data_IF_867243861359
#
_entry.id   IF_867243861359
#
_cell.length_a   1.000
_cell.length_b   1.000
_cell.length_c   1.000
_cell.angle_alpha   90.00
_cell.angle_beta   90.00
_cell.angle_gamma   90.00
#
_symmetry.space_group_name_H-M   'P 1'
#
loop_
_entity.id
_entity.type
_entity.pdbx_description
1 polymer ?
#
# COMPACT_ATOMS: atom_id res chain seq x y z
N UNK A 1 -18.58 10.84 -3.19
CA UNK A 1 -18.77 10.27 -2.57
C UNK A 1 -19.18 9.35 -1.84
N UNK A 2 -19.19 8.17 -1.72
CA UNK A 2 -19.03 6.68 -0.82
C UNK A 2 -18.65 6.59 0.39
N UNK A 3 -19.03 7.17 1.75
CA UNK A 3 -18.53 7.14 2.68
C UNK A 3 -17.91 5.30 3.60
N UNK A 4 -18.96 4.50 3.48
CA UNK A 4 -19.28 3.06 3.67
C UNK A 4 -18.03 2.26 2.49
N UNK A 5 -17.73 2.64 1.63
CA UNK A 5 -17.25 2.05 0.12
C UNK A 5 -15.93 2.53 0.60
N UNK A 6 -15.62 4.14 1.04
CA UNK A 6 -14.08 4.61 1.72
C UNK A 6 -14.00 3.77 2.57
N UNK A 7 -14.28 3.65 3.53
CA UNK A 7 -14.46 2.93 4.77
C UNK A 7 -13.68 1.35 4.59
N UNK A 8 -14.49 0.96 3.54
CA UNK A 8 -13.89 -0.52 3.36
C UNK A 8 -12.68 -0.59 2.91
N UNK A 9 -12.34 -0.28 1.67
CA UNK A 9 -11.01 0.13 1.31
C UNK A 9 -9.88 1.04 1.77
N UNK A 10 -10.38 1.70 2.96
CA UNK A 10 -9.35 2.36 3.83
C UNK A 10 -8.72 1.26 4.56
N UNK A 11 -9.79 0.50 4.95
CA UNK A 11 -9.73 -0.68 5.96
C UNK A 11 -8.61 -1.71 5.36
N UNK A 12 -8.97 -2.15 4.04
CA UNK A 12 -7.98 -2.98 3.12
C UNK A 12 -6.50 -2.30 2.87
N UNK A 13 -6.55 -1.35 2.74
CA UNK A 13 -5.09 -0.72 2.70
C UNK A 13 -4.54 -0.75 4.30
N UNK A 14 -4.68 -0.67 5.13
CA UNK A 14 -4.52 -0.68 6.62
C UNK A 14 -3.85 -2.11 6.89
N UNK A 15 -4.99 -3.10 6.30
CA UNK A 15 -4.30 -4.55 6.41
C UNK A 15 -3.33 -4.97 5.71
N UNK A 16 -3.32 -4.15 4.83
CA UNK A 16 -1.98 -4.88 3.45
C UNK A 16 -1.16 -3.98 4.20
N UNK A 17 -0.80 -3.41 4.55
CA UNK A 17 0.40 -3.10 5.36
C UNK A 17 0.90 -3.59 6.56
N UNK A 18 -0.28 -4.09 7.85
CA UNK A 18 0.22 -4.56 8.31
C UNK A 18 0.66 -6.15 8.01
N UNK A 19 0.00 -6.89 7.25
CA UNK A 19 0.72 -8.22 6.50
C UNK A 19 2.40 -7.99 6.29
N UNK A 20 2.22 -6.49 5.10
CA UNK A 20 3.56 -6.59 4.91
C UNK A 20 4.62 -6.71 5.88
N UNK A 21 4.18 -5.86 6.65
CA UNK A 21 4.84 -5.86 8.23
C UNK A 21 5.30 -7.36 8.59
N UNK A 22 3.97 -7.78 8.60
CA UNK A 22 3.94 -9.57 9.44
C UNK A 22 5.04 -10.14 8.33
N UNK A 23 5.06 -10.40 7.44
CA UNK A 23 5.63 -11.40 6.50
C UNK A 23 7.18 -10.91 6.85
N UNK A 24 7.69 -9.32 6.48
CA UNK A 24 9.10 -9.43 6.85
C UNK A 24 9.41 -8.80 8.13
N UNK A 25 8.69 -8.99 8.92
CA UNK A 25 9.29 -8.61 10.29
C UNK A 25 9.70 -7.14 10.32
N UNK A 26 9.55 -6.15 9.47
CA UNK A 26 10.15 -5.15 9.21
C UNK A 26 11.66 -5.29 9.12
N UNK A 27 11.96 -6.34 9.02
CA UNK A 27 13.95 -6.97 8.09
C UNK A 27 13.66 -7.30 6.84
N UNK A 28 15.03 -6.34 6.30
CA UNK A 28 15.38 -6.25 4.81
C UNK A 28 15.80 -7.50 4.21
N UNK A 29 16.53 -7.97 5.30
CA UNK A 29 17.04 -9.34 5.09
C UNK A 29 16.12 -10.62 4.98
N UNK A 30 14.47 -10.68 5.97
CA UNK A 30 14.23 -11.35 5.90
C UNK A 30 12.74 -11.43 3.99
N UNK A 31 12.99 -9.74 3.80
CA UNK A 31 12.17 -9.97 2.46
C UNK A 31 13.58 -10.47 1.00
N UNK A 32 14.68 -10.19 1.67
CA UNK A 32 15.66 -9.96 0.21
C UNK A 32 16.22 -11.64 0.02
N UNK A 33 15.99 -12.68 1.04
CA UNK A 33 16.22 -13.71 1.37
C UNK A 33 15.14 -14.80 0.99
N UNK A 34 13.74 -14.48 0.96
CA UNK A 34 13.23 -15.34 0.77
C UNK A 34 12.27 -15.06 -0.27
N UNK A 35 11.97 -15.79 -1.16
CA UNK A 35 11.04 -15.50 -2.51
C UNK A 35 9.69 -15.98 -2.28
N UNK A 36 9.23 -16.93 -0.96
CA UNK A 36 8.03 -17.17 -0.36
C UNK A 36 7.61 -15.53 0.03
N UNK A 37 8.15 -15.00 0.97
CA UNK A 37 8.16 -13.56 1.37
C UNK A 37 7.33 -12.41 0.43
N UNK A 38 8.47 -12.54 -0.54
CA UNK A 38 8.71 -11.56 -2.02
C UNK A 38 7.38 -11.82 -2.71
N UNK A 39 7.29 -12.56 -2.85
CA UNK A 39 5.52 -13.21 -3.17
C UNK A 39 4.50 -12.82 -2.67
N UNK A 40 4.74 -13.23 -1.00
CA UNK A 40 3.28 -12.49 -0.20
C UNK A 40 3.41 -11.07 -0.21
N UNK A 41 4.61 -10.48 -0.34
CA UNK A 41 4.81 -8.81 -0.19
C UNK A 41 4.37 -8.02 -1.40
N UNK A 42 4.75 -8.51 -2.33
CA UNK A 42 4.51 -8.09 -3.80
C UNK A 42 2.77 -8.40 -4.37
N UNK A 43 1.78 -9.38 -3.65
CA UNK A 43 0.56 -9.57 -3.87
C UNK A 43 0.23 -8.02 -2.90
N UNK A 44 0.01 -8.44 -1.86
CA UNK A 44 -0.16 -7.25 -1.00
C UNK A 44 -0.29 -5.43 -1.40
N UNK A 45 1.25 -5.26 -2.17
CA UNK A 45 1.33 -4.42 -2.88
C UNK A 45 0.61 -4.43 -3.91
N UNK A 46 0.23 -5.11 -4.99
CA UNK A 46 -0.76 -4.96 -5.72
C UNK A 46 -2.35 -5.23 -5.29
N UNK A 47 -2.96 -5.65 -4.36
CA UNK A 47 -4.12 -5.26 -3.93
C UNK A 47 -4.61 -4.12 -3.22
N UNK A 48 -3.75 -3.47 -2.83
CA UNK A 48 -3.38 -2.22 -1.87
C UNK A 48 -3.37 -1.18 -3.37
N UNK A 49 -2.74 -0.67 -3.97
CA UNK A 49 -2.95 -0.42 -5.26
C UNK A 49 -4.10 -0.24 -6.06
N UNK A 50 -4.76 -1.23 -5.90
CA UNK A 50 -6.21 -1.52 -6.41
C UNK A 50 -7.36 -0.98 -5.23
N UNK A 51 -7.14 -1.20 -3.96
CA UNK A 51 -8.04 -0.49 -3.18
C UNK A 51 -7.38 0.96 -3.18
N UNK A 52 -6.75 1.92 -3.39
CA UNK A 52 -6.81 2.89 -3.81
C UNK A 52 -7.47 3.49 -4.96
N UNK A 53 -7.53 2.89 -6.24
CA UNK A 53 -8.17 2.66 -7.50
C UNK A 53 -9.75 3.18 -6.91
N UNK A 54 -10.52 2.68 -5.89
CA UNK A 54 -11.56 2.51 -5.43
C UNK A 54 -12.42 3.95 -4.37
N UNK A 55 -10.98 4.29 -3.75
CA UNK A 55 -11.37 5.65 -3.19
C UNK A 55 -11.66 6.78 -3.87
N UNK A 56 -12.62 7.87 -3.56
CA UNK A 56 -13.37 8.88 -4.05
C UNK A 56 -12.03 9.71 -4.16
N UNK A 57 -12.37 10.67 -5.40
CA UNK A 57 -11.32 11.73 -5.15
C UNK A 57 -11.19 12.59 -4.10
N UNK A 58 -12.47 13.01 -3.91
CA UNK A 58 -12.96 13.69 -2.61
C UNK A 58 -12.09 13.35 -1.15
N UNK A 59 -12.35 12.08 -1.19
CA UNK A 59 -11.26 11.37 0.20
C UNK A 59 -9.86 11.41 -0.24
N UNK A 60 -9.06 11.45 -1.14
CA UNK A 60 -7.90 11.16 -1.37
C UNK A 60 -7.36 13.22 -1.41
N UNK A 61 -8.15 13.44 -2.34
CA UNK A 61 -8.32 15.28 -1.80
C UNK A 61 -8.03 16.05 -0.47
N UNK A 62 -8.41 15.23 0.48
CA UNK A 62 -7.95 15.55 2.16
C UNK A 62 -6.75 15.28 3.04
N UNK A 63 -5.98 14.33 1.71
CA UNK A 63 -5.01 14.03 2.65
C UNK A 63 -3.02 13.97 0.92
N UNK A 64 -3.65 15.61 0.86
CA UNK A 64 -2.67 16.30 -0.01
C UNK A 64 -0.83 15.40 0.34
N UNK A 65 -0.84 15.32 1.45
CA UNK A 65 0.84 14.76 1.80
C UNK A 65 0.82 13.66 1.74
N UNK A 66 0.02 12.69 1.29
CA UNK A 66 0.15 11.63 0.20
C UNK A 66 0.21 11.31 -1.05
N UNK A 67 1.26 10.80 -1.69
CA UNK A 67 1.85 10.51 -2.94
C UNK A 67 0.93 9.27 -3.48
N UNK A 68 -0.25 9.76 -3.67
CA UNK A 68 -1.41 8.50 -4.58
C UNK A 68 -0.49 7.88 -5.58
N UNK A 69 -0.27 8.49 -6.26
CA UNK A 69 0.71 8.29 -7.24
C UNK A 69 1.54 6.76 -7.35
N UNK A 70 2.01 7.11 -6.56
CA UNK A 70 3.26 6.37 -6.06
C UNK A 70 2.88 4.88 -5.73
N UNK A 71 1.70 5.02 -5.12
CA UNK A 71 0.60 3.94 -4.62
C UNK A 71 0.11 2.74 -6.35
N UNK A 72 -0.36 3.98 -7.02
CA UNK A 72 -0.31 3.24 -8.65
C UNK A 72 0.75 2.72 -9.05
N UNK A 73 1.90 3.41 -8.84
CA UNK A 73 3.10 3.39 -9.67
C UNK A 73 3.76 1.49 -9.29
N UNK A 74 2.99 0.99 -8.02
CA UNK A 74 3.52 -0.34 -7.69
C UNK A 74 2.57 -1.00 -8.23
N UNK A 75 1.73 -0.96 -8.60
CA UNK A 75 0.75 -1.91 -9.91
C UNK A 75 1.34 -2.15 -11.20
N UNK A 76 1.84 -0.92 -12.27
CA UNK A 76 2.56 -0.96 -12.86
C UNK A 76 3.71 -1.73 -12.86
N UNK A 77 4.64 -1.60 -11.93
CA UNK A 77 6.09 -2.39 -11.65
C UNK A 77 5.23 -3.66 -11.26
N UNK A 78 4.54 -3.84 -10.44
CA UNK A 78 4.27 -5.60 -10.73
C UNK A 78 3.35 -6.16 -11.93
N UNK A 79 2.91 -5.69 -12.77
CA UNK A 79 2.50 -5.90 -13.92
C UNK A 79 3.35 -5.77 -15.22
N UNK A 80 3.84 -5.00 -15.18
CA UNK A 80 5.38 -4.63 -16.45
C UNK A 80 6.60 -5.13 -16.28
N UNK A 81 7.07 -5.20 -15.18
CA UNK A 81 7.94 -5.86 -14.85
C UNK A 81 8.79 -7.14 -14.87
N UNK A 82 7.48 -8.02 -14.07
CA UNK A 82 7.35 -9.15 -13.30
C UNK A 82 7.89 -10.47 -14.33
N UNK A 83 8.26 -9.90 -15.40
CA UNK A 83 8.86 -10.81 -16.51
C UNK A 83 10.44 -10.17 -16.91
N UNK A 84 10.67 -9.79 -16.84
CA UNK A 84 11.69 -8.48 -16.71
C UNK A 84 12.95 -8.83 -15.55
N UNK A 85 12.45 -9.14 -14.65
CA UNK A 85 12.72 -9.41 -13.04
C UNK A 85 12.78 -8.06 -12.44
N UNK A 86 11.78 -8.20 -11.26
CA UNK A 86 11.44 -7.08 -10.12
C UNK A 86 12.65 -6.82 -9.49
N UNK A 87 12.87 -5.53 -9.41
CA UNK A 87 14.13 -5.03 -8.78
C UNK A 87 13.75 -4.78 -7.12
N UNK A 88 13.75 -5.44 -6.25
CA UNK A 88 13.38 -5.88 -4.98
C UNK A 88 14.32 -4.67 -4.31
N UNK A 89 15.44 -4.56 -4.37
CA UNK A 89 15.89 -3.27 -3.80
C UNK A 89 14.91 -2.19 -3.58
N UNK A 90 14.47 -1.63 -4.91
CA UNK A 90 13.21 -0.77 -5.07
C UNK A 90 12.10 -0.54 -4.34
N UNK A 91 11.58 -2.29 -4.46
CA UNK A 91 10.46 -2.37 -3.83
C UNK A 91 10.41 -2.38 -2.05
N UNK A 92 12.20 -3.11 -1.39
CA UNK A 92 12.25 -2.68 -0.05
C UNK A 92 12.30 -0.99 0.18
N UNK A 93 12.62 -0.59 -0.39
CA UNK A 93 13.39 0.95 -0.19
C UNK A 93 11.58 1.98 -0.03
N UNK A 94 10.85 1.26 -1.11
CA UNK A 94 9.56 1.75 -1.05
C UNK A 94 8.72 1.59 0.18
N UNK A 95 8.94 -0.03 0.52
CA UNK A 95 8.05 -0.43 1.73
C UNK A 95 8.74 0.42 3.10
N UNK A 96 10.02 0.58 3.12
CA UNK A 96 10.36 1.24 4.26
C UNK A 96 10.55 2.89 4.36
N UNK A 97 10.37 3.25 3.13
CA UNK A 97 10.05 5.06 3.27
C UNK A 97 8.90 5.47 2.93
N UNK A 98 7.71 4.69 2.50
CA UNK A 98 6.56 4.60 2.41
C UNK A 98 5.14 4.71 2.58
N UNK A 99 5.62 3.24 3.59
CA UNK A 99 4.18 2.60 4.16
C UNK A 99 3.76 3.59 5.51
N UNK A 100 4.75 3.95 6.27
CA UNK A 100 4.72 4.51 7.38
C UNK A 100 3.54 5.86 7.24
N UNK A 101 4.45 7.25 6.16
CA UNK A 101 3.36 8.48 5.87
C UNK A 101 1.99 7.78 5.39
N UNK A 102 1.81 6.48 4.01
CA UNK A 102 0.53 6.26 4.19
C UNK A 102 -0.58 5.64 5.46
N UNK A 103 0.23 4.68 5.98
CA UNK A 103 -0.28 4.44 7.37
C UNK A 103 -0.89 5.18 8.25
N UNK A 104 -0.20 6.43 8.40
CA UNK A 104 -1.09 7.54 9.70
C UNK A 104 -1.69 8.40 8.09
N UNK A 105 -1.53 8.88 7.19
CA UNK A 105 -2.46 9.51 6.20
C UNK A 105 -4.17 8.52 6.38
N UNK A 106 -3.90 7.08 6.25
CA UNK A 106 -5.03 6.43 5.98
C UNK A 106 -6.11 6.67 7.25
N UNK A 107 -5.31 6.43 8.55
CA UNK A 107 -5.77 6.79 9.71
C UNK A 107 -6.88 7.60 10.04
N UNK A 108 -5.76 8.79 9.45
CA UNK A 108 -6.84 10.30 9.66
C UNK A 108 -8.09 9.95 8.94
N UNK A 109 -7.65 9.72 7.96
CA UNK A 109 -8.89 9.78 6.99
C UNK A 109 -10.07 8.40 7.40
N UNK A 110 -9.93 7.45 7.90
CA UNK A 110 -10.87 6.88 8.38
C UNK A 110 -11.39 7.21 10.09
N UNK A 111 -10.54 7.74 10.50
CA UNK A 111 -11.33 8.85 11.60
C UNK A 111 -12.34 9.74 11.33
N UNK A 112 -11.95 10.44 10.41
CA UNK A 112 -12.67 11.60 9.74
C UNK A 112 -14.24 11.39 9.24
N UNK A 113 -14.28 10.08 8.77
CA UNK A 113 -15.43 9.14 8.33
C UNK A 113 -15.98 8.57 9.09
N UNK A 114 -15.57 8.35 10.39
CA UNK A 114 -16.14 7.94 11.48
C UNK A 114 -17.12 8.81 12.07
N UNK A 115 -16.86 10.02 12.29
CA UNK A 115 -17.42 11.12 13.16
C UNK A 115 -18.20 12.20 12.36
N UNK A 116 -18.67 11.66 10.95
CA UNK A 116 -19.34 12.60 10.24
C UNK A 116 -21.13 11.43 10.93
#
# INVERSE_FOLDING_TARGET
MNPERDRVYLAHILECIERIRDYTGNNRENFMNSPLVQDAVLRRLQTMAESRQQLSDDLKADAPDVDWRALSGFRNVLVHDYLNGIDLDRVWDAIANYLSGLESAVKRLSEGLEQE
#
